data_IF_697269004944
#
_entry.id   IF_697269004944
#
_cell.length_a   1.000
_cell.length_b   1.000
_cell.length_c   1.000
_cell.angle_alpha   90.00
_cell.angle_beta   90.00
_cell.angle_gamma   90.00
#
_symmetry.space_group_name_H-M   'P 1'
#
loop_
_entity.id
_entity.type
_entity.pdbx_description
1 polymer ?
#
# COMPACT_ATOMS: atom_id res chain seq x y z
N UNK A 1 -19.98 -13.88 -3.74
CA UNK A 1 -19.73 -15.29 -3.84
C UNK A 1 -20.94 -15.31 -4.80
N UNK A 2 -22.76 -15.17 -4.49
CA UNK A 2 -23.92 -15.33 -5.13
C UNK A 2 -23.85 -14.91 -6.08
N UNK A 3 -22.88 -13.12 -6.83
CA UNK A 3 -23.16 -12.39 -7.67
C UNK A 3 -21.74 -13.29 -9.00
N UNK A 4 -21.60 -14.03 -8.29
CA UNK A 4 -20.22 -14.75 -9.31
C UNK A 4 -20.89 -16.34 -9.27
N UNK A 5 -21.47 -16.68 -8.60
CA UNK A 5 -22.16 -17.57 -8.88
C UNK A 5 -23.51 -17.60 -10.16
N UNK A 6 -23.59 -16.61 -10.44
CA UNK A 6 -24.62 -15.85 -11.83
C UNK A 6 -23.91 -15.78 -12.77
N UNK A 7 -22.70 -15.01 -12.53
CA UNK A 7 -22.07 -14.89 -13.58
C UNK A 7 -21.14 -15.93 -14.41
N UNK A 8 -21.02 -16.94 -13.10
CA UNK A 8 -20.53 -18.52 -13.57
C UNK A 8 -21.58 -19.10 -14.34
N UNK A 9 -22.55 -19.25 -14.42
CA UNK A 9 -23.86 -19.95 -14.68
C UNK A 9 -24.19 -18.95 -16.07
N UNK A 10 -24.02 -17.71 -15.94
CA UNK A 10 -24.60 -16.84 -17.41
C UNK A 10 -23.46 -17.21 -18.26
N UNK A 11 -21.81 -17.62 -18.07
CA UNK A 11 -21.26 -18.24 -18.75
C UNK A 11 -21.07 -19.45 -19.40
N UNK A 12 -21.45 -20.74 -18.35
CA UNK A 12 -21.66 -21.92 -18.90
C UNK A 12 -23.23 -21.81 -19.88
N UNK A 13 -23.92 -21.35 -19.83
CA UNK A 13 -25.11 -21.08 -20.67
C UNK A 13 -24.88 -20.37 -22.25
N UNK A 14 -23.56 -19.62 -22.14
CA UNK A 14 -23.23 -18.90 -22.99
C UNK A 14 -21.91 -20.25 -24.13
N UNK A 15 -21.41 -20.96 -23.50
CA UNK A 15 -20.60 -21.99 -23.69
C UNK A 15 -21.42 -23.53 -23.88
N UNK A 16 -22.82 -22.90 -24.31
CA UNK A 16 -23.83 -24.23 -24.58
C UNK A 16 -23.49 -25.17 -23.62
N UNK A 17 -23.29 -24.77 -22.24
CA UNK A 17 -23.88 -26.15 -20.92
C UNK A 17 -24.82 -25.41 -19.98
N UNK A 18 -25.89 -26.76 -20.08
CA UNK A 18 -26.66 -27.25 -19.09
C UNK A 18 -27.07 -26.23 -17.83
N UNK A 19 -28.07 -25.05 -17.57
CA UNK A 19 -27.80 -24.62 -16.15
C UNK A 19 -27.90 -25.20 -14.69
N UNK A 20 -27.27 -25.12 -14.27
CA UNK A 20 -27.92 -25.53 -12.52
C UNK A 20 -29.31 -24.43 -12.04
N UNK A 21 -29.95 -25.71 -11.49
CA UNK A 21 -31.48 -25.26 -10.93
C UNK A 21 -31.06 -23.75 -9.62
N UNK A 22 -31.78 -23.32 -9.90
CA UNK A 22 -31.84 -21.86 -8.50
C UNK A 22 -31.29 -22.25 -6.90
N UNK A 23 -31.57 -22.97 -7.12
CA UNK A 23 -31.64 -23.89 -5.46
C UNK A 23 -30.03 -25.19 -5.51
N UNK A 24 -29.76 -25.18 -6.50
CA UNK A 24 -28.33 -25.87 -6.44
C UNK A 24 -27.30 -24.91 -6.45
N UNK A 25 -27.76 -23.60 -7.27
CA UNK A 25 -26.56 -22.27 -7.86
C UNK A 25 -26.53 -21.92 -6.48
N UNK A 26 -27.27 -21.82 -4.98
CA UNK A 26 -27.41 -21.13 -4.08
C UNK A 26 -26.38 -22.23 -3.20
N UNK A 27 -27.07 -23.58 -3.09
CA UNK A 27 -26.44 -24.53 -2.63
C UNK A 27 -24.96 -24.33 -2.68
N UNK A 28 -24.50 -24.37 -4.01
CA UNK A 28 -22.93 -24.34 -4.16
C UNK A 28 -22.25 -23.07 -3.40
N UNK A 29 -22.65 -21.94 -4.02
CA UNK A 29 -22.33 -20.89 -4.06
C UNK A 29 -21.94 -20.24 -2.25
N UNK A 30 -23.03 -20.92 -1.33
CA UNK A 30 -22.68 -21.23 0.02
C UNK A 30 -21.44 -22.31 0.68
N UNK A 31 -21.26 -23.40 -0.43
CA UNK A 31 -20.42 -24.74 -0.24
C UNK A 31 -19.42 -24.23 -0.47
N UNK A 32 -19.18 -23.41 -1.78
CA UNK A 32 -18.07 -22.36 -1.72
C UNK A 32 -17.04 -21.46 -0.64
N UNK A 33 -18.73 -20.38 -0.15
CA UNK A 33 -18.36 -19.59 0.78
C UNK A 33 -17.65 -20.53 2.15
N UNK A 34 -18.49 -21.64 2.31
CA UNK A 34 -18.04 -22.24 4.25
C UNK A 34 -15.99 -22.96 3.64
N UNK A 35 -16.28 -23.15 2.47
CA UNK A 35 -15.04 -23.68 1.73
C UNK A 35 -13.49 -22.80 2.15
N UNK A 36 -13.96 -21.35 1.64
CA UNK A 36 -13.06 -20.54 1.67
C UNK A 36 -12.87 -19.70 3.22
N UNK A 37 -14.12 -20.10 3.72
CA UNK A 37 -14.03 -19.84 5.33
C UNK A 37 -13.34 -20.55 6.17
N UNK A 38 -13.98 -21.79 5.69
CA UNK A 38 -13.19 -22.64 6.39
C UNK A 38 -11.49 -23.11 6.11
N UNK A 39 -10.84 -22.83 4.65
CA UNK A 39 -9.63 -22.56 4.48
C UNK A 39 -9.04 -21.60 5.17
N UNK A 40 -9.62 -20.44 5.69
CA UNK A 40 -9.09 -19.05 6.40
C UNK A 40 -9.14 -19.67 7.59
N UNK A 41 -10.08 -20.53 8.18
CA UNK A 41 -9.72 -21.26 9.77
C UNK A 41 -8.67 -22.13 10.02
N UNK A 42 -8.02 -22.80 8.43
CA UNK A 42 -7.01 -23.80 8.78
C UNK A 42 -5.26 -22.76 8.52
N UNK A 43 -5.60 -21.69 8.29
CA UNK A 43 -4.00 -21.06 8.46
C UNK A 43 -4.22 -20.34 9.52
N UNK A 44 -3.84 -21.08 11.05
CA UNK A 44 -3.56 -20.36 12.04
C UNK A 44 -4.53 -20.05 12.76
N UNK A 45 -4.12 -19.77 14.15
CA UNK A 45 -4.63 -18.99 14.82
C UNK A 45 -4.50 -17.48 14.57
N UNK A 46 -5.39 -16.52 14.96
CA UNK A 46 -5.46 -15.11 14.30
C UNK A 46 -3.85 -14.70 14.81
N UNK A 47 -2.59 -14.69 13.92
CA UNK A 47 -1.54 -13.94 13.93
C UNK A 47 -1.95 -12.52 14.54
N UNK A 48 -1.61 -11.89 16.13
CA UNK A 48 -1.79 -11.32 16.82
C UNK A 48 -2.06 -10.23 16.11
N UNK A 49 -2.64 -9.18 15.99
CA UNK A 49 -2.38 -8.30 14.92
C UNK A 49 -0.83 -7.65 15.34
N UNK A 50 -0.23 -7.37 14.02
CA UNK A 50 1.28 -6.92 14.52
C UNK A 50 1.32 -6.18 15.56
N UNK A 51 1.51 -5.64 16.55
CA UNK A 51 1.52 -4.52 17.37
C UNK A 51 1.39 -3.24 16.70
N UNK A 52 0.92 -2.50 16.82
CA UNK A 52 1.25 -1.07 16.42
C UNK A 52 2.07 -0.27 16.97
N UNK A 53 3.52 0.34 16.37
CA UNK A 53 4.53 0.93 17.16
C UNK A 53 4.38 1.59 17.88
N UNK A 54 4.68 1.76 19.10
CA UNK A 54 4.37 2.44 20.19
C UNK A 54 4.69 3.70 19.70
N UNK A 55 4.02 4.98 19.94
CA UNK A 55 3.72 6.34 19.17
C UNK A 55 5.46 6.64 19.54
N UNK A 56 6.76 6.67 18.90
CA UNK A 56 7.80 7.29 18.59
C UNK A 56 7.70 8.15 17.71
N UNK A 57 8.19 9.25 17.82
CA UNK A 57 8.62 10.14 16.67
C UNK A 57 10.28 9.94 15.65
N UNK A 58 9.78 10.20 14.73
CA UNK A 58 10.90 9.69 13.44
C UNK A 58 11.81 9.77 14.09
N UNK A 59 12.81 9.29 13.59
CA UNK A 59 14.38 8.94 13.62
C UNK A 59 14.82 9.22 12.39
N UNK A 60 16.04 10.07 12.43
CA UNK A 60 16.94 9.57 10.85
C UNK A 60 17.45 8.69 10.80
N UNK A 61 18.03 8.20 9.17
CA UNK A 61 18.60 7.12 8.75
C UNK A 61 20.13 7.51 9.81
N UNK A 62 21.05 6.18 9.66
CA UNK A 62 22.20 6.26 9.61
C UNK A 62 23.21 7.26 8.97
N UNK A 63 24.45 7.36 9.07
CA UNK A 63 25.17 8.99 8.51
C UNK A 63 25.58 7.80 7.09
N UNK A 64 25.19 8.67 6.01
CA UNK A 64 25.38 8.71 4.44
C UNK A 64 24.22 7.93 4.16
N UNK A 65 23.24 7.46 4.68
CA UNK A 65 22.02 6.80 4.37
C UNK A 65 21.09 7.50 4.53
N UNK A 66 19.58 7.26 3.57
CA UNK A 66 18.70 7.87 2.90
C UNK A 66 17.50 6.84 3.48
N UNK A 67 16.34 7.97 4.23
CA UNK A 67 15.15 7.29 4.43
C UNK A 67 14.03 7.69 3.63
N UNK A 68 13.18 6.59 3.05
CA UNK A 68 11.75 7.25 2.48
C UNK A 68 11.05 6.47 3.67
N UNK A 69 10.09 7.85 3.60
CA UNK A 69 8.73 7.47 4.39
C UNK A 69 7.49 8.03 3.24
N UNK A 70 6.60 7.03 2.94
CA UNK A 70 5.35 6.86 2.35
C UNK A 70 4.08 6.85 3.00
N UNK A 71 2.79 7.46 2.69
CA UNK A 71 1.57 7.39 3.26
C UNK A 71 0.22 7.50 2.36
N UNK A 72 -0.82 7.23 2.23
CA UNK A 72 -2.10 6.89 1.76
C UNK A 72 -3.02 7.75 1.82
N UNK A 73 -3.27 8.70 1.42
CA UNK A 73 -5.06 9.41 2.21
C UNK A 73 -5.64 8.95 0.79
N UNK A 74 -7.01 7.93 1.60
CA UNK A 74 -7.66 7.34 0.50
C UNK A 74 -9.30 7.57 1.60
N UNK A 75 -9.98 8.06 0.96
CA UNK A 75 -11.62 8.00 1.39
C UNK A 75 -12.50 7.05 0.70
N UNK A 76 -13.30 6.47 1.37
CA UNK A 76 -14.15 5.03 0.53
C UNK A 76 -14.97 5.79 0.14
N UNK A 77 -15.02 5.11 -1.84
CA UNK A 77 -16.16 5.96 -2.63
C UNK A 77 -15.87 7.16 -3.74
N UNK A 78 -14.34 7.27 -3.14
CA UNK A 78 -13.83 8.39 -3.93
C UNK A 78 -12.62 7.78 -5.05
N UNK A 79 -13.35 8.36 -6.05
CA UNK A 79 -12.21 8.16 -7.80
C UNK A 79 -10.69 8.79 -7.74
N UNK A 80 -10.29 9.47 -6.74
CA UNK A 80 -9.18 9.23 -6.61
C UNK A 80 -8.50 9.16 -4.94
N UNK A 81 -6.98 8.70 -5.15
CA UNK A 81 -6.34 8.90 -4.02
C UNK A 81 -4.88 9.79 -3.73
N UNK A 82 -4.72 9.91 -2.75
CA UNK A 82 -2.97 10.67 -2.56
C UNK A 82 -1.95 10.24 -2.05
N UNK A 83 -1.30 10.13 -2.80
CA UNK A 83 0.34 9.52 -3.02
C UNK A 83 0.87 10.62 -2.15
N UNK A 84 1.68 10.26 -1.05
CA UNK A 84 3.03 11.10 -0.22
C UNK A 84 4.21 10.56 0.03
N UNK A 85 5.08 11.11 -0.58
CA UNK A 85 6.53 10.38 -0.32
C UNK A 85 7.45 11.44 0.07
N UNK A 86 8.25 11.20 1.09
CA UNK A 86 9.27 12.09 1.11
C UNK A 86 10.94 11.37 1.33
N UNK A 87 11.67 11.61 1.13
CA UNK A 87 13.36 11.13 1.49
C UNK A 87 13.97 12.18 2.31
N UNK A 88 14.54 11.25 3.10
CA UNK A 88 15.55 12.48 4.30
C UNK A 88 16.45 11.30 4.54
N UNK A 89 18.10 12.73 4.18
CA UNK A 89 19.09 12.19 4.77
C UNK A 89 19.45 11.95 6.59
N UNK A 90 20.51 11.87 6.89
CA UNK A 90 20.83 11.22 8.18
C UNK A 90 20.93 12.82 9.25
N UNK A 91 20.68 13.88 8.64
CA UNK A 91 20.39 14.91 9.64
C UNK A 91 18.80 15.31 9.67
N UNK A 92 18.00 14.46 9.06
CA UNK A 92 16.41 14.64 8.90
C UNK A 92 16.68 15.68 7.72
N UNK A 93 16.97 16.46 7.07
CA UNK A 93 16.87 17.35 5.73
C UNK A 93 16.18 16.33 4.47
N UNK A 94 15.10 16.78 4.11
CA UNK A 94 14.31 16.91 2.75
C UNK A 94 14.91 16.31 1.52
N UNK A 95 15.46 15.64 1.22
CA UNK A 95 16.10 15.46 -0.15
C UNK A 95 15.21 15.47 -1.57
N UNK A 96 14.38 14.72 -1.28
CA UNK A 96 13.21 14.96 -1.94
C UNK A 96 11.71 14.64 -1.51
N UNK A 97 11.16 15.61 -1.80
CA UNK A 97 9.27 15.41 -1.68
C UNK A 97 8.13 15.34 -2.63
N UNK A 98 7.09 14.01 -2.75
CA UNK A 98 6.14 14.19 -3.59
C UNK A 98 4.72 13.96 -3.02
N UNK A 99 4.03 14.92 -3.46
CA UNK A 99 2.62 14.49 -3.53
C UNK A 99 1.55 14.26 -5.07
N UNK A 100 1.20 13.27 -5.14
CA UNK A 100 1.07 12.67 -6.18
C UNK A 100 -0.64 11.93 -6.29
N UNK A 101 -1.19 12.55 -6.50
CA UNK A 101 -2.49 12.05 -6.81
C UNK A 101 -2.81 10.76 -8.17
N UNK A 102 -3.68 9.92 -7.62
CA UNK A 102 -3.77 8.51 -8.34
C UNK A 102 -5.20 8.29 -8.58
N UNK A 103 -5.49 8.51 -9.69
CA UNK A 103 -7.40 8.17 -10.03
C UNK A 103 -7.84 6.42 -10.20
N UNK A 104 -8.61 6.21 -9.55
CA UNK A 104 -9.07 5.28 -9.04
C UNK A 104 -9.99 4.91 -7.62
N UNK A 105 -10.55 3.41 -7.89
CA UNK A 105 -10.83 3.29 -6.33
C UNK A 105 -10.24 2.39 -5.86
N UNK A 106 -9.86 2.70 -4.81
CA UNK A 106 -8.67 2.17 -3.96
C UNK A 106 -8.98 1.56 -2.62
N UNK A 107 -9.42 0.34 -2.24
CA UNK A 107 -8.92 0.03 -0.62
C UNK A 107 -8.00 0.55 -0.07
N UNK A 108 -8.04 1.10 1.36
CA UNK A 108 -7.15 1.25 1.88
C UNK A 108 -5.60 0.60 1.81
N UNK A 109 -5.14 -0.58 1.94
CA UNK A 109 -4.06 -1.42 1.79
C UNK A 109 -3.67 -1.37 0.39
N UNK A 110 -4.69 -1.10 -0.30
CA UNK A 110 -4.07 -1.04 -1.82
C UNK A 110 -3.51 0.11 -2.02
N UNK A 111 -3.98 1.49 -1.39
CA UNK A 111 -3.77 2.61 -1.89
C UNK A 111 -2.26 2.68 -1.22
N UNK A 112 -2.05 2.19 0.55
CA UNK A 112 -0.58 2.09 0.89
C UNK A 112 0.49 1.65 0.29
N UNK A 113 -0.04 0.21 -0.74
CA UNK A 113 0.88 -0.41 -1.54
C UNK A 113 1.12 0.33 -2.77
N UNK A 114 0.50 1.03 -2.95
CA UNK A 114 0.66 1.73 -4.38
C UNK A 114 1.36 3.01 -3.41
N UNK A 115 1.04 3.65 -2.70
CA UNK A 115 1.91 4.95 -2.56
C UNK A 115 3.65 4.55 -2.26
N UNK A 116 3.60 3.40 -1.16
CA UNK A 116 4.90 3.02 -1.32
C UNK A 116 5.98 2.44 -2.92
N UNK A 117 4.93 2.33 -3.59
CA UNK A 117 5.75 1.59 -5.11
C UNK A 117 6.06 3.32 -5.53
N UNK A 118 4.95 4.18 -5.54
CA UNK A 118 5.11 5.51 -6.03
C UNK A 118 6.53 6.22 -5.47
N UNK A 119 6.65 6.38 -4.06
CA UNK A 119 7.59 6.93 -3.38
C UNK A 119 9.15 6.09 -4.24
N UNK A 120 9.12 4.64 -4.42
CA UNK A 120 10.20 3.71 -4.93
C UNK A 120 10.59 4.32 -6.19
N UNK A 121 9.48 4.29 -7.03
CA UNK A 121 9.42 5.07 -8.33
C UNK A 121 10.19 5.97 -8.46
N UNK A 122 9.95 7.09 -7.53
CA UNK A 122 10.28 8.33 -7.52
C UNK A 122 11.85 8.49 -6.73
N UNK A 123 12.37 7.52 -6.29
CA UNK A 123 14.03 7.21 -5.82
C UNK A 123 14.65 6.58 -6.97
N UNK A 124 13.80 5.88 -7.78
CA UNK A 124 14.10 5.30 -9.21
C UNK A 124 15.00 6.38 -9.88
N UNK A 125 14.04 7.44 -10.22
CA UNK A 125 13.75 8.33 -11.10
C UNK A 125 14.89 9.03 -11.18
N UNK A 126 15.35 9.58 -10.01
CA UNK A 126 16.34 10.59 -9.19
C UNK A 126 17.62 9.63 -8.88
N UNK A 127 17.58 8.58 -8.93
CA UNK A 127 18.61 7.71 -8.94
C UNK A 127 19.42 7.80 -7.62
N UNK A 128 18.38 7.92 -6.46
CA UNK A 128 18.57 7.70 -4.73
C UNK A 128 18.87 6.24 -4.60
N UNK A 129 19.93 5.96 -3.54
CA UNK A 129 19.67 4.85 -3.05
C UNK A 129 19.42 4.79 -1.42
N UNK A 130 18.63 4.08 -0.97
CA UNK A 130 17.43 3.91 -0.12
C UNK A 130 17.88 3.07 0.57
N UNK A 131 18.07 3.25 1.60
CA UNK A 131 18.61 1.79 2.47
C UNK A 131 17.56 1.66 3.60
N UNK A 132 16.26 2.76 3.69
CA UNK A 132 15.13 2.81 4.63
C UNK A 132 14.05 3.14 4.28
N UNK A 133 13.24 2.13 4.65
CA UNK A 133 11.51 2.57 3.83
C UNK A 133 10.94 2.37 5.40
N UNK A 134 9.95 3.35 5.50
CA UNK A 134 9.36 3.73 6.85
C UNK A 134 8.09 3.88 6.35
N UNK A 135 6.54 3.38 6.44
CA UNK A 135 5.57 3.46 6.50
C UNK A 135 4.26 3.21 7.63
N UNK A 136 2.94 3.49 7.82
CA UNK A 136 2.20 3.45 9.16
C UNK A 136 1.49 2.02 8.73
N UNK A 137 1.43 1.55 7.74
CA UNK A 137 0.56 0.27 7.10
C UNK A 137 1.28 -0.85 7.95
N UNK A 138 1.47 -1.49 8.84
CA UNK A 138 2.00 -2.43 9.58
C UNK A 138 1.65 -3.93 8.31
N UNK A 139 0.43 -4.03 7.99
CA UNK A 139 0.09 -4.94 6.99
C UNK A 139 0.78 -5.23 5.61
N UNK A 140 1.02 -3.74 4.96
CA UNK A 140 1.41 -3.65 3.94
C UNK A 140 2.68 -4.23 3.97
N UNK A 141 3.79 -3.60 4.90
CA UNK A 141 4.76 -4.29 5.67
C UNK A 141 4.71 -5.70 5.30
N UNK A 142 3.80 -6.21 5.98
CA UNK A 142 3.94 -7.83 6.57
C UNK A 142 3.76 -8.39 5.64
N UNK A 143 2.94 -7.69 4.47
CA UNK A 143 2.11 -8.57 3.19
C UNK A 143 3.60 -8.38 2.11
N UNK A 144 4.32 -7.40 2.22
CA UNK A 144 5.67 -7.47 1.45
C UNK A 144 6.34 -8.65 1.30
N UNK A 145 7.01 -8.72 2.90
CA UNK A 145 7.59 -9.70 3.04
C UNK A 145 7.37 -11.06 3.25
N UNK A 146 5.76 -11.09 3.59
CA UNK A 146 5.17 -12.88 3.87
C UNK A 146 4.28 -13.05 2.99
N UNK A 147 4.83 -12.78 1.29
CA UNK A 147 3.69 -13.07 0.07
C UNK A 147 3.18 -14.21 0.57
N UNK A 148 1.85 -14.53 0.83
CA UNK A 148 1.12 -15.48 0.57
C UNK A 148 0.48 -15.72 -1.10
N UNK A 149 0.53 -16.32 -1.72
CA UNK A 149 0.59 -16.73 -3.34
C UNK A 149 -0.87 -16.74 -3.45
N UNK A 150 -1.51 -15.80 -4.25
CA UNK A 150 -3.16 -15.71 -4.86
C UNK A 150 -3.63 -14.69 -4.20
N UNK A 151 -2.98 -13.08 -4.40
CA UNK A 151 -3.71 -12.01 -3.87
C UNK A 151 -3.81 -11.02 -5.21
N UNK A 152 -4.88 -10.37 -5.37
CA UNK A 152 -5.07 -9.47 -6.72
C UNK A 152 -3.86 -8.59 -6.16
N UNK A 153 -2.93 -7.98 -5.48
CA UNK A 153 -1.46 -7.63 -4.79
C UNK A 153 -1.14 -7.99 -5.54
N UNK A 154 -0.51 -9.11 -5.85
CA UNK A 154 0.79 -9.72 -5.79
C UNK A 154 1.63 -9.19 -7.74
N UNK A 155 1.07 -8.71 -8.20
CA UNK A 155 1.44 -7.99 -9.27
C UNK A 155 2.49 -6.73 -8.78
N UNK A 156 1.74 -5.92 -8.03
CA UNK A 156 2.37 -5.00 -7.53
C UNK A 156 3.57 -4.86 -6.20
N UNK A 157 2.64 -5.96 -5.42
CA UNK A 157 3.90 -6.35 -4.23
C UNK A 157 5.30 -7.27 -5.27
N UNK A 158 5.03 -7.52 -6.62
CA UNK A 158 6.34 -7.92 -7.37
C UNK A 158 7.00 -6.84 -7.74
N UNK A 159 6.66 -5.66 -8.28
CA UNK A 159 6.91 -4.55 -8.83
C UNK A 159 7.63 -3.83 -7.59
N UNK A 160 7.31 -3.98 -6.44
CA UNK A 160 7.81 -3.17 -5.11
C UNK A 160 9.01 -3.95 -4.82
N UNK A 161 8.48 -5.32 -4.95
CA UNK A 161 10.42 -6.23 -4.52
C UNK A 161 11.15 -5.63 -5.80
N UNK A 162 10.46 -5.39 -7.12
CA UNK A 162 11.85 -5.28 -7.80
C UNK A 162 12.88 -3.67 -7.56
N UNK A 163 11.88 -3.20 -7.12
CA UNK A 163 11.97 -2.01 -6.64
C UNK A 163 13.07 -1.54 -5.42
N UNK A 164 12.02 -2.59 -4.73
CA UNK A 164 13.69 -2.28 -3.41
C UNK A 164 14.86 -2.88 -3.74
N UNK A 165 14.95 -4.09 -4.60
CA UNK A 165 16.42 -4.38 -5.18
C UNK A 165 17.17 -2.92 -6.08
N UNK A 166 16.42 -2.26 -6.94
CA UNK A 166 16.77 -1.68 -7.92
C UNK A 166 17.51 0.05 -7.17
N UNK A 167 16.29 0.49 -6.13
CA UNK A 167 17.01 1.90 -5.10
C UNK A 167 17.97 0.77 -4.02
N UNK A 168 18.07 -0.19 -3.40
CA UNK A 168 18.82 -0.81 -2.55
C UNK A 168 18.37 -0.82 -0.99
N UNK A 169 17.23 -0.70 -1.41
CA UNK A 169 16.41 -1.15 0.77
C UNK A 169 17.14 -2.05 0.88
N UNK A 170 17.46 -2.23 1.88
CA UNK A 170 17.63 -2.77 2.96
C UNK A 170 16.76 -3.27 4.06
N UNK A 171 16.07 -2.18 4.52
CA UNK A 171 15.30 -1.95 5.48
C UNK A 171 14.13 -1.57 5.02
N UNK A 172 12.94 -1.69 5.48
CA UNK A 172 11.72 -2.02 5.59
C UNK A 172 10.64 -2.04 6.87
N UNK A 173 10.07 -1.05 7.82
CA UNK A 173 9.56 -1.05 9.12
C UNK A 173 7.92 -0.13 8.91
N UNK A 174 7.45 -1.12 9.64
CA UNK A 174 5.94 0.15 10.03
C UNK A 174 6.87 0.79 11.22
N UNK A 175 6.21 2.28 11.46
CA UNK A 175 6.60 3.45 11.96
C UNK A 175 5.01 3.70 12.72
N UNK A 176 4.99 4.62 13.75
CA UNK A 176 4.10 5.18 14.44
C UNK A 176 3.05 6.22 13.40
N UNK A 177 1.79 6.37 13.22
CA UNK A 177 1.41 7.80 12.49
C UNK A 177 2.14 8.53 13.20
N UNK A 178 2.82 9.06 14.14
CA UNK A 178 3.22 10.38 14.39
C UNK A 178 4.83 10.90 14.28
N UNK A 179 5.30 9.77 13.71
CA UNK A 179 6.31 9.62 12.63
C UNK A 179 6.41 9.73 11.39
N UNK A 180 4.77 9.30 10.94
CA UNK A 180 4.62 9.50 9.84
C UNK A 180 4.21 10.67 8.79
N UNK A 181 3.97 11.68 10.02
CA UNK A 181 3.30 12.78 9.93
C UNK A 181 3.77 13.53 8.44
N UNK A 182 4.85 13.89 7.83
CA UNK A 182 5.22 14.43 6.88
C UNK A 182 4.82 13.60 4.99
N UNK A 183 4.62 12.64 4.98
CA UNK A 183 4.48 11.89 4.32
C UNK A 183 2.60 11.66 4.15
N UNK A 184 2.07 11.25 5.49
CA UNK A 184 0.97 11.73 5.64
C UNK A 184 0.21 13.48 5.09
N UNK A 185 1.02 14.43 5.40
CA UNK A 185 0.00 15.59 5.01
C UNK A 185 0.40 16.00 3.45
N UNK A 186 1.70 15.02 2.73
CA UNK A 186 1.74 15.21 1.85
C UNK A 186 0.81 14.33 0.78
N UNK A 187 0.57 13.36 1.38
CA UNK A 187 -0.52 12.44 0.91
C UNK A 187 -2.18 12.76 0.27
N UNK A 188 -2.49 13.83 2.07
CA UNK A 188 -3.72 14.43 2.07
C UNK A 188 -3.57 16.03 1.57
N UNK A 189 -2.52 16.81 0.95
CA UNK A 189 -2.41 17.70 -0.22
C UNK A 189 -2.40 17.23 -1.75
N UNK A 190 -2.13 15.89 -1.85
CA UNK A 190 -2.40 15.15 -2.71
C UNK A 190 -3.92 15.12 -3.42
N UNK A 191 -4.26 14.41 -2.34
CA UNK A 191 -6.24 14.24 -2.34
C UNK A 191 -6.78 15.09 -2.22
N UNK A 192 -6.46 16.32 -1.74
CA UNK A 192 -7.29 17.93 -1.62
C UNK A 192 -7.10 18.32 -3.13
N UNK A 193 -6.13 18.38 -3.95
CA UNK A 193 -5.70 19.63 -4.45
C UNK A 193 -5.65 18.97 -5.62
N UNK A 194 -5.57 17.75 -5.72
CA UNK A 194 -5.66 16.92 -7.05
C UNK A 194 -4.55 17.12 -8.28
N UNK A 195 -3.15 17.56 -7.62
CA UNK A 195 -2.25 18.55 -8.50
C UNK A 195 -1.31 17.25 -7.79
N UNK A 196 -0.57 16.79 -8.89
CA UNK A 196 1.02 16.58 -8.72
C UNK A 196 2.16 17.88 -8.49
N UNK A 197 2.76 17.43 -7.10
CA UNK A 197 4.02 17.87 -7.10
C UNK A 197 4.80 17.50 -6.87
N UNK A 198 6.18 17.75 -7.02
CA UNK A 198 7.75 17.40 -6.26
C UNK A 198 8.39 18.44 -5.86
N UNK A 199 8.84 18.65 -4.72
CA UNK A 199 10.22 19.39 -4.84
C UNK A 199 11.47 18.84 -3.92
N UNK A 200 12.35 19.40 -4.64
CA UNK A 200 13.77 19.44 -3.92
C UNK A 200 14.30 20.54 -2.83
N UNK A 201 14.94 20.23 -2.14
CA UNK A 201 15.89 21.19 -1.35
C UNK A 201 15.78 22.74 -1.98
N UNK A 202 14.81 23.24 -1.35
CA UNK A 202 14.61 23.66 0.14
C UNK A 202 12.83 22.74 0.36
N UNK A 203 12.43 22.59 1.60
CA UNK A 203 11.14 21.77 1.72
C UNK A 203 10.31 23.06 1.33
N UNK A 204 9.08 22.58 1.42
CA UNK A 204 7.71 23.27 0.88
C UNK A 204 7.61 23.83 2.80
N UNK A 205 6.94 24.88 2.86
CA UNK A 205 7.25 25.76 4.11
C UNK A 205 6.15 25.45 5.35
N UNK A 206 4.93 24.19 4.85
CA UNK A 206 4.04 23.59 5.20
C UNK A 206 4.75 22.48 5.57
N UNK A 207 5.53 21.84 5.23
CA UNK A 207 6.56 20.75 6.45
C UNK A 207 6.94 21.25 7.30
N UNK A 208 7.96 22.01 7.30
CA UNK A 208 8.84 22.81 8.48
C UNK A 208 8.27 22.48 9.57
N UNK A 209 6.74 22.79 9.95
CA UNK A 209 6.41 22.23 11.20
C UNK A 209 6.09 20.97 11.70
N UNK A 210 6.77 20.15 10.40
CA UNK A 210 6.60 18.15 10.81
C UNK A 210 8.14 17.70 11.15
N UNK A 211 8.98 18.79 11.33
CA UNK A 211 10.30 18.10 11.32
C UNK A 211 10.91 17.90 12.90
#
# INVERSE_FOLDING_TARGET
MILWGVWSERNAVCHSKSPRFSADLVSWSLSLLSEFQGSQKVFGSPLQPPRQPRSSPWSPPPAGSLKLNTDAAVTPGCSVMGSGAVVRDSQGKVVVASAKPLLGFFPAELGELLALREGLLLAKEFNLIIEWVELDAVNVVARVFNSLPCSAMDPIISDVKALFRAVGVSNCHAISRSGNGMAHSLASLAFSSKEEFCWFNPEPSFLVGLL
#
